data_IF_420010483750
#
_entry.id   IF_420010483750
#
_cell.length_a   1.000
_cell.length_b   1.000
_cell.length_c   1.000
_cell.angle_alpha   90.00
_cell.angle_beta   90.00
_cell.angle_gamma   90.00
#
_symmetry.space_group_name_H-M   'P 1'
#
loop_
_entity.id
_entity.type
_entity.pdbx_description
1 polymer ?
#
# COMPACT_ATOMS: atom_id res chain seq x y z
N UNK A 1 -4.49 -8.48 -6.02
CA UNK A 1 -3.50 -7.41 -5.64
C UNK A 1 -2.09 -7.70 -5.92
N UNK A 2 -1.34 -6.96 -6.98
CA UNK A 2 0.07 -7.32 -7.45
C UNK A 2 0.94 -6.68 -6.45
N UNK A 3 1.77 -7.43 -5.98
CA UNK A 3 3.02 -6.88 -4.98
C UNK A 3 4.12 -6.89 -6.11
N UNK A 4 4.48 -5.44 -6.08
CA UNK A 4 5.91 -5.54 -7.06
C UNK A 4 7.00 -5.03 -5.98
N UNK A 5 8.09 -5.73 -6.28
CA UNK A 5 9.76 -6.15 -5.55
C UNK A 5 10.26 -5.26 -6.84
N UNK A 6 11.05 -4.85 -5.90
CA UNK A 6 12.06 -3.81 -6.29
C UNK A 6 13.88 -4.28 -6.16
N UNK A 7 14.37 -4.38 -7.17
CA UNK A 7 15.82 -5.08 -7.14
C UNK A 7 17.02 -3.89 -7.92
N UNK A 8 18.34 -4.01 -7.14
CA UNK A 8 19.11 -2.87 -7.33
C UNK A 8 19.86 -3.63 -8.81
N UNK A 9 20.27 -1.97 -9.44
CA UNK A 9 21.51 -2.54 -10.87
C UNK A 9 22.12 -1.60 -10.05
N UNK A 10 23.75 -1.99 -9.83
CA UNK A 10 24.86 -1.21 -9.79
C UNK A 10 25.20 -0.28 -11.21
N UNK A 11 25.01 -0.37 -12.09
CA UNK A 11 25.18 -0.11 -13.76
C UNK A 11 25.09 0.77 -13.74
N UNK A 12 23.41 1.75 -13.67
CA UNK A 12 23.01 2.71 -14.32
C UNK A 12 22.96 2.70 -15.58
N UNK A 13 22.92 2.12 -17.05
CA UNK A 13 23.14 2.42 -17.79
C UNK A 13 21.81 1.37 -18.88
N UNK A 14 20.70 2.52 -19.02
CA UNK A 14 20.01 1.79 -20.30
C UNK A 14 20.63 1.41 -21.50
N UNK A 15 19.95 0.66 -21.89
CA UNK A 15 20.28 0.09 -23.61
C UNK A 15 21.14 1.40 -24.84
N UNK A 16 20.87 2.68 -24.02
CA UNK A 16 20.86 3.51 -25.06
C UNK A 16 21.80 4.23 -24.36
N UNK A 17 22.23 3.80 -23.65
CA UNK A 17 23.89 4.22 -22.86
C UNK A 17 22.88 6.21 -22.02
N UNK A 18 22.14 6.32 -21.96
CA UNK A 18 21.21 7.17 -20.96
C UNK A 18 21.72 6.60 -19.46
N UNK A 19 22.41 7.86 -19.10
CA UNK A 19 22.67 7.55 -16.68
C UNK A 19 21.24 8.07 -16.69
N UNK A 20 20.14 7.65 -15.99
CA UNK A 20 18.91 8.06 -15.51
C UNK A 20 19.73 8.19 -14.47
N UNK A 21 19.74 10.05 -13.60
CA UNK A 21 20.72 10.33 -12.14
C UNK A 21 19.24 9.19 -10.89
N UNK A 22 20.66 8.81 -10.50
CA UNK A 22 20.22 7.59 -9.65
C UNK A 22 18.78 8.30 -8.76
N UNK A 23 17.58 8.41 -8.38
CA UNK A 23 16.78 8.75 -7.52
C UNK A 23 17.06 7.74 -6.05
N UNK A 24 17.30 8.80 -5.27
CA UNK A 24 17.28 8.42 -3.96
C UNK A 24 16.51 7.94 -3.12
N UNK A 25 16.66 7.26 -1.88
CA UNK A 25 15.75 7.36 -1.13
C UNK A 25 15.14 8.12 -0.57
N UNK A 26 13.62 7.91 0.40
CA UNK A 26 13.05 8.96 0.72
C UNK A 26 12.59 8.37 2.28
N UNK A 27 12.93 9.69 2.82
CA UNK A 27 11.60 9.23 4.56
C UNK A 27 10.97 10.70 4.85
N UNK A 28 10.02 10.40 5.97
CA UNK A 28 9.47 11.40 6.50
C UNK A 28 10.35 12.83 7.28
N UNK A 29 10.47 13.72 7.13
CA UNK A 29 11.23 14.83 7.69
C UNK A 29 10.74 14.95 9.30
N UNK A 30 9.16 14.59 9.70
CA UNK A 30 9.18 14.86 11.17
C UNK A 30 7.95 13.72 11.46
N UNK A 31 7.59 13.18 12.62
CA UNK A 31 6.56 12.06 12.50
C UNK A 31 5.38 13.24 12.25
N UNK A 32 4.05 12.17 12.20
CA UNK A 32 3.06 12.57 12.14
C UNK A 32 1.72 11.46 12.25
N UNK A 33 0.62 11.74 12.67
CA UNK A 33 -0.11 10.85 13.32
C UNK A 33 -1.58 10.92 12.65
N UNK A 34 -2.77 10.25 12.72
CA UNK A 34 -3.92 10.32 12.98
C UNK A 34 -4.67 8.84 13.77
N UNK A 35 -5.96 9.45 13.74
CA UNK A 35 -6.85 8.51 14.43
C UNK A 35 -7.77 8.05 13.51
N UNK A 36 -8.80 6.94 13.82
CA UNK A 36 -9.96 6.77 13.10
C UNK A 36 -9.92 5.08 12.88
N UNK A 37 -11.19 4.83 12.60
CA UNK A 37 -11.74 3.78 12.80
C UNK A 37 -11.16 2.49 12.04
N UNK A 38 -11.16 1.48 12.37
CA UNK A 38 -10.90 0.18 11.53
C UNK A 38 -11.89 -0.21 10.84
N UNK A 39 -11.47 -0.68 9.30
CA UNK A 39 -12.91 -1.12 8.52
C UNK A 39 -13.58 -2.27 9.30
N UNK A 40 -12.53 -3.30 9.44
CA UNK A 40 -12.98 -4.40 9.28
C UNK A 40 -13.73 -4.97 11.08
N UNK A 41 -12.63 -4.70 11.82
CA UNK A 41 -12.86 -4.68 13.46
C UNK A 41 -13.69 -4.02 14.05
N UNK A 42 -14.04 -2.37 13.25
CA UNK A 42 -14.54 -1.65 13.98
C UNK A 42 -14.21 -1.00 14.65
N UNK A 43 -13.03 -1.22 15.59
CA UNK A 43 -12.33 -0.32 16.75
C UNK A 43 -11.74 0.94 16.13
N UNK A 44 -11.63 1.59 16.76
CA UNK A 44 -10.86 3.31 17.26
C UNK A 44 -8.97 2.67 17.58
N UNK A 45 -8.67 3.24 16.36
CA UNK A 45 -6.91 2.87 16.52
C UNK A 45 -5.92 4.07 16.28
N UNK A 46 -5.16 4.60 16.77
CA UNK A 46 -3.89 5.61 16.41
C UNK A 46 -2.68 5.00 15.55
N UNK A 47 -2.52 5.75 14.61
CA UNK A 47 -1.59 5.35 14.04
C UNK A 47 -0.37 6.68 13.72
N UNK A 48 0.75 6.40 13.72
CA UNK A 48 1.81 7.59 13.74
C UNK A 48 2.67 6.98 12.37
N UNK A 49 3.04 7.81 11.89
CA UNK A 49 4.04 7.51 10.55
C UNK A 49 5.49 8.31 11.31
N UNK A 50 6.46 7.45 11.72
CA UNK A 50 8.04 8.15 12.00
C UNK A 50 8.78 8.06 10.67
N UNK A 51 9.86 9.27 10.69
CA UNK A 51 11.00 9.30 10.22
C UNK A 51 11.54 7.78 10.28
N UNK A 52 12.48 7.20 9.17
CA UNK A 52 13.50 5.80 9.30
C UNK A 52 14.71 6.09 8.68
N UNK A 53 15.93 5.19 9.36
CA UNK A 53 16.88 5.34 8.82
C UNK A 53 16.89 4.88 7.61
N UNK A 54 18.00 5.08 6.55
CA UNK A 54 18.72 4.91 5.12
C UNK A 54 18.57 3.57 5.04
N UNK A 55 17.76 2.48 3.88
CA UNK A 55 18.05 1.31 3.94
C UNK A 55 17.14 0.33 4.71
N UNK A 56 16.63 1.10 6.05
CA UNK A 56 15.61 0.60 7.10
C UNK A 56 14.33 -0.20 6.32
N UNK A 57 13.60 0.61 5.05
CA UNK A 57 12.54 -0.37 4.35
C UNK A 57 11.09 0.11 5.57
N UNK A 58 10.11 -0.16 4.87
CA UNK A 58 8.93 0.04 5.93
C UNK A 58 8.81 -1.00 6.46
N UNK A 59 8.31 -0.77 8.11
CA UNK A 59 8.33 -1.57 9.51
C UNK A 59 6.96 -1.14 9.64
N UNK A 60 5.54 -2.06 10.16
CA UNK A 60 5.02 -2.04 11.08
C UNK A 60 5.41 -2.17 12.78
N UNK A 61 5.20 -1.62 13.18
CA UNK A 61 5.29 -1.84 15.09
C UNK A 61 3.76 -1.85 15.73
N UNK A 62 3.21 -2.46 16.34
CA UNK A 62 1.86 -2.64 16.88
C UNK A 62 2.68 -2.11 18.57
N UNK A 63 1.94 -1.32 18.71
CA UNK A 63 2.32 -0.51 19.99
C UNK A 63 1.31 -0.98 21.46
N UNK A 64 0.39 -1.37 20.98
CA UNK A 64 -0.08 -2.30 22.00
C UNK A 64 0.50 -3.83 22.71
N UNK A 65 1.67 -3.83 21.82
CA UNK A 65 1.94 -4.97 22.07
C UNK A 65 3.16 -4.93 22.61
N UNK A 66 3.16 -5.19 24.08
CA UNK A 66 3.98 -4.81 25.55
C UNK A 66 5.80 -6.07 24.96
N UNK A 67 5.69 -7.03 24.53
CA UNK A 67 6.93 -8.35 24.81
C UNK A 67 7.59 -8.04 23.07
N UNK A 68 8.35 -7.44 22.54
CA UNK A 68 9.27 -7.97 21.85
C UNK A 68 9.41 -8.69 20.79
N UNK A 69 7.52 -8.74 20.32
CA UNK A 69 7.47 -9.32 19.30
C UNK A 69 6.59 -8.28 18.36
N UNK A 70 6.58 -6.94 18.44
CA UNK A 70 5.71 -5.85 18.06
C UNK A 70 5.91 -5.45 16.65
N UNK A 71 7.06 -6.04 15.82
CA UNK A 71 7.84 -5.04 14.57
C UNK A 71 7.23 -6.19 13.32
N UNK A 72 6.63 -5.97 12.37
CA UNK A 72 6.15 -6.44 11.09
C UNK A 72 7.26 -5.96 10.18
N UNK A 73 8.16 -6.14 9.18
CA UNK A 73 8.63 -5.61 8.06
C UNK A 73 8.20 -5.79 7.12
N UNK A 74 7.69 -4.61 6.32
CA UNK A 74 6.63 -4.37 5.56
C UNK A 74 7.26 -4.99 4.23
N UNK A 75 6.97 -6.30 4.11
CA UNK A 75 7.46 -7.32 2.89
C UNK A 75 6.17 -8.20 2.08
N UNK A 76 6.66 -8.29 1.18
CA UNK A 76 5.42 -9.64 0.58
C UNK A 76 5.48 -11.08 1.27
N UNK A 77 6.58 -11.34 1.19
CA UNK A 77 7.28 -12.83 2.45
C UNK A 77 5.89 -13.00 3.75
N UNK A 78 5.71 -11.99 4.17
CA UNK A 78 5.04 -11.35 5.65
C UNK A 78 3.12 -11.18 5.53
N UNK A 79 2.92 -11.51 3.54
CA UNK A 79 1.62 -11.48 3.95
C UNK A 79 0.80 -13.10 4.07
N UNK A 80 -0.04 -12.42 5.18
CA UNK A 80 -0.29 -13.75 5.54
C UNK A 80 -1.85 -13.98 5.46
N UNK A 81 -2.44 -13.37 4.96
CA UNK A 81 -4.00 -13.02 4.15
C UNK A 81 -4.31 -11.74 3.19
N UNK A 82 -5.03 -12.54 2.14
CA UNK A 82 -5.40 -11.42 1.29
C UNK A 82 -6.89 -11.20 1.14
N UNK A 83 -7.38 -12.14 2.05
CA UNK A 83 -9.13 -11.98 2.08
C UNK A 83 -9.85 -10.97 2.49
N UNK A 84 -10.45 -9.84 1.72
CA UNK A 84 -10.97 -8.75 1.94
C UNK A 84 -10.18 -7.83 1.86
N UNK A 85 -9.00 -7.75 2.63
CA UNK A 85 -7.79 -6.63 3.14
C UNK A 85 -6.46 -7.50 3.06
N UNK A 86 -5.42 -6.86 2.47
CA UNK A 86 -3.98 -7.40 2.99
C UNK A 86 -3.52 -7.35 3.80
N UNK A 87 -3.37 -8.34 4.77
CA UNK A 87 -2.88 -8.89 6.38
C UNK A 87 -1.60 -9.38 5.96
N UNK A 88 -0.78 -8.03 6.71
CA UNK A 88 0.85 -9.06 7.60
C UNK A 88 1.18 -8.90 8.52
N UNK A 89 1.61 -10.31 8.79
CA UNK A 89 2.36 -10.80 9.78
C UNK A 89 3.79 -11.75 9.81
N UNK A 90 4.48 -11.75 11.67
CA UNK A 90 5.90 -11.88 11.68
C UNK A 90 5.62 -13.13 12.29
N UNK A 91 6.68 -13.90 12.66
CA UNK A 91 6.79 -15.49 13.49
C UNK A 91 6.48 -15.33 14.59
N UNK A 92 5.89 -14.11 15.46
CA UNK A 92 5.13 -14.50 16.72
C UNK A 92 3.81 -14.04 16.72
N UNK A 93 3.16 -14.34 15.61
CA UNK A 93 1.66 -13.90 15.15
C UNK A 93 0.97 -13.15 15.31
N UNK A 94 1.95 -11.82 15.71
CA UNK A 94 1.57 -10.31 15.58
C UNK A 94 0.73 -10.00 14.06
N UNK A 95 -0.52 -9.62 14.08
CA UNK A 95 -0.59 -9.07 12.36
C UNK A 95 -1.22 -7.87 12.84
N UNK A 96 -1.21 -7.58 11.33
CA UNK A 96 -1.78 -5.94 10.95
C UNK A 96 -2.24 -6.07 10.02
N UNK A 97 -4.00 -5.75 9.32
CA UNK A 97 -4.97 -5.90 8.54
C UNK A 97 -4.69 -4.67 7.87
N UNK A 98 -5.25 -4.49 6.59
CA UNK A 98 -5.83 -3.18 5.61
C UNK A 98 -5.07 -2.64 5.39
N UNK A 99 -3.63 -2.86 5.33
CA UNK A 99 -2.74 -1.78 4.74
C UNK A 99 -2.54 -1.29 3.94
N UNK A 100 -3.31 -1.81 2.62
CA UNK A 100 -3.14 -1.33 1.03
C UNK A 100 -2.97 0.02 0.88
N UNK A 101 -3.91 0.80 1.42
CA UNK A 101 -4.38 1.96 1.46
C UNK A 101 -3.04 2.80 1.28
N UNK A 102 -2.57 2.44 2.56
CA UNK A 102 -1.30 3.49 3.24
C UNK A 102 -0.44 2.97 2.18
N UNK A 103 0.20 1.70 2.10
CA UNK A 103 0.99 1.02 1.00
C UNK A 103 0.93 1.92 -0.25
N UNK A 104 -0.33 1.86 -0.79
CA UNK A 104 -0.41 2.76 -2.21
C UNK A 104 0.37 4.47 -1.92
N UNK A 105 -0.21 5.15 -0.58
CA UNK A 105 0.20 6.52 -0.45
C UNK A 105 1.64 6.27 -0.11
N UNK A 106 2.61 5.65 0.13
CA UNK A 106 3.75 5.32 0.81
C UNK A 106 4.47 5.18 -0.52
N UNK A 107 3.79 4.06 -1.50
CA UNK A 107 4.57 3.97 -2.92
C UNK A 107 3.90 5.17 -3.50
N UNK A 108 3.23 6.07 -3.96
CA UNK A 108 2.90 7.14 -4.38
C UNK A 108 3.61 7.98 -4.42
N UNK A 109 3.78 8.25 -3.18
CA UNK A 109 4.80 9.55 -2.77
C UNK A 109 6.52 9.26 -2.37
N UNK A 110 6.56 8.45 -2.85
CA UNK A 110 8.28 7.27 -3.31
C UNK A 110 9.29 7.52 -2.04
N UNK A 111 7.97 7.21 -0.84
CA UNK A 111 8.78 6.73 0.61
C UNK A 111 8.97 5.69 0.33
N UNK A 112 10.72 5.25 0.48
CA UNK A 112 11.26 4.33 1.07
C UNK A 112 11.43 3.57 2.56
N UNK A 113 11.53 4.71 3.53
CA UNK A 113 12.09 4.07 4.45
C UNK A 113 10.84 5.04 5.67
N UNK A 114 10.37 4.25 6.48
CA UNK A 114 8.87 4.70 7.44
C UNK A 114 8.90 3.87 8.83
N UNK A 115 9.22 3.85 9.75
CA UNK A 115 8.34 3.06 10.81
C UNK A 115 6.65 3.52 10.95
N UNK A 116 5.81 2.70 10.64
CA UNK A 116 4.51 2.63 11.17
C UNK A 116 4.15 1.59 12.28
N UNK A 117 3.19 3.05 13.31
CA UNK A 117 3.02 2.74 14.55
C UNK A 117 1.81 2.71 14.47
N UNK A 118 0.74 1.71 15.12
CA UNK A 118 -0.53 1.50 15.37
C UNK A 118 -0.33 0.78 16.74
N UNK A 119 -1.65 0.95 16.95
CA UNK A 119 -2.50 0.43 18.68
C UNK A 119 -3.28 -0.59 18.66
N UNK A 120 -3.41 -1.30 17.69
CA UNK A 120 -4.53 -1.70 17.29
C UNK A 120 -4.31 -3.26 15.51
N UNK A 121 -5.19 -4.12 15.41
CA UNK A 121 -4.42 -4.87 14.57
C UNK A 121 -4.95 -4.79 13.25
N UNK A 122 -5.36 -3.46 12.91
CA UNK A 122 -5.91 -3.01 11.83
C UNK A 122 -5.41 -1.54 11.66
N UNK A 123 -4.81 -0.99 10.25
CA UNK A 123 -4.99 0.03 10.11
C UNK A 123 -6.24 1.00 10.23
N UNK A 124 -6.57 2.29 10.43
CA UNK A 124 -7.42 2.90 10.02
C UNK A 124 -7.67 3.72 8.76
N UNK A 125 -9.62 2.99 8.37
CA UNK A 125 -9.91 2.92 6.93
C UNK A 125 -9.11 4.92 6.60
N UNK A 126 -9.80 5.58 7.23
CA UNK A 126 -9.90 7.31 7.21
C UNK A 126 -11.23 7.24 6.11
N UNK A 127 -11.39 7.89 5.24
CA UNK A 127 -12.30 8.18 4.53
C UNK A 127 -12.64 6.96 2.95
N UNK A 128 -11.68 5.68 3.10
CA UNK A 128 -11.84 4.43 1.90
C UNK A 128 -10.86 4.91 0.93
N UNK A 129 -9.84 6.06 0.83
CA UNK A 129 -9.12 5.89 0.15
C UNK A 129 -7.29 6.05 0.20
N UNK A 130 -6.54 6.25 -0.49
CA UNK A 130 -5.04 6.64 0.09
C UNK A 130 -4.71 8.50 0.26
N UNK A 131 -6.11 9.09 -0.20
CA UNK A 131 -5.52 10.56 -0.21
C UNK A 131 -5.32 11.09 1.48
N UNK A 132 -6.03 10.60 2.27
CA UNK A 132 -5.74 10.91 3.36
C UNK A 132 -4.63 11.05 4.75
N UNK A 133 -3.75 9.62 3.53
CA UNK A 133 -2.77 9.46 4.33
C UNK A 133 -1.21 10.06 2.92
N UNK A 134 -1.74 10.62 1.58
CA UNK A 134 -1.24 11.28 0.88
C UNK A 134 -0.88 12.57 1.51
N UNK A 135 -1.67 13.54 2.79
CA UNK A 135 -1.61 14.60 3.26
C UNK A 135 -1.47 14.34 4.29
N UNK A 136 -1.30 13.15 5.30
CA UNK A 136 -0.06 13.33 6.04
C UNK A 136 0.81 12.97 5.45
N UNK A 137 1.70 12.49 4.81
CA UNK A 137 2.98 12.51 4.50
C UNK A 137 2.94 13.92 3.95
N UNK A 138 2.44 14.86 3.00
CA UNK A 138 2.91 15.84 3.31
C UNK A 138 2.92 16.87 4.04
N UNK A 139 2.14 16.47 5.04
CA UNK A 139 2.58 17.58 6.42
C UNK A 139 3.62 16.85 7.12
N UNK A 140 4.04 16.16 7.11
CA UNK A 140 5.24 15.30 7.89
C UNK A 140 6.46 15.89 6.97
N UNK A 141 6.38 16.39 5.80
CA UNK A 141 7.28 16.86 4.74
C UNK A 141 8.06 15.35 4.42
N UNK A 142 8.69 15.93 3.42
CA UNK A 142 9.75 14.57 2.28
C UNK A 142 11.25 14.82 2.94
N UNK A 143 12.11 13.88 3.06
CA UNK A 143 13.69 14.20 2.99
C UNK A 143 14.19 13.25 1.63
N UNK A 144 14.84 13.56 1.37
CA UNK A 144 15.69 12.76 0.32
C UNK A 144 17.04 12.37 1.42
N UNK A 145 17.33 11.06 1.21
CA UNK A 145 18.64 10.27 1.75
C UNK A 145 19.69 9.69 1.17
N UNK A 146 20.86 10.03 1.12
CA UNK A 146 22.11 9.57 0.43
C UNK A 146 22.22 8.04 0.56
N UNK A 147 21.53 7.69 -0.54
CA UNK A 147 21.68 6.31 -1.29
C UNK A 147 20.24 6.09 -2.03
N UNK A 148 21.06 5.95 -2.96
CA UNK A 148 20.14 5.33 -4.02
C UNK A 148 19.05 4.33 -4.03
N UNK A 149 17.68 4.48 -4.08
CA UNK A 149 16.42 3.51 -4.33
C UNK A 149 16.57 2.35 -5.07
N UNK A 150 16.34 1.21 -4.37
CA UNK A 150 16.00 0.08 -5.26
C UNK A 150 15.16 -0.54 -6.25
N UNK A 151 15.19 -0.90 -7.26
CA UNK A 151 14.09 -1.17 -8.53
C UNK A 151 14.38 -2.38 -8.73
N UNK A 152 13.19 -3.18 -9.42
CA UNK A 152 13.26 -4.20 -9.65
C UNK A 152 13.39 -4.40 -11.46
N UNK A 153 14.60 -4.70 -11.95
CA UNK A 153 14.24 -4.91 -13.44
C UNK A 153 13.38 -6.25 -13.78
N UNK A 154 12.35 -5.79 -14.29
CA UNK A 154 11.87 -7.18 -15.27
C UNK A 154 12.56 -7.46 -16.81
N UNK A 155 12.98 -8.55 -16.39
CA UNK A 155 14.04 -9.38 -17.78
C UNK A 155 13.20 -9.80 -18.47
N UNK A 156 12.30 -10.47 -18.11
CA UNK A 156 11.49 -11.07 -19.11
C UNK A 156 9.93 -11.67 -18.73
N UNK A 157 9.00 -11.70 -19.40
CA UNK A 157 7.41 -11.90 -19.04
C UNK A 157 7.00 -12.50 -18.09
N UNK A 158 6.50 -12.34 -16.96
CA UNK A 158 5.73 -13.28 -16.00
C UNK A 158 4.47 -12.97 -15.49
N UNK A 159 3.86 -14.07 -15.85
CA UNK A 159 2.46 -14.21 -15.68
C UNK A 159 1.89 -15.36 -14.07
N UNK A 160 1.33 -15.08 -13.53
CA UNK A 160 0.62 -15.61 -13.04
C UNK A 160 -1.25 -15.66 -13.23
N UNK A 161 -1.38 -16.69 -12.61
CA UNK A 161 -3.34 -16.88 -13.15
C UNK A 161 -3.80 -17.48 -11.87
N UNK A 162 -4.79 -17.05 -11.63
CA UNK A 162 -5.79 -17.76 -10.61
C UNK A 162 -7.38 -17.66 -10.73
N UNK A 163 -7.40 -18.69 -11.67
CA UNK A 163 -9.11 -18.73 -12.32
C UNK A 163 -9.56 -17.74 -13.09
N UNK A 164 -10.29 -16.63 -13.11
CA UNK A 164 -10.28 -15.93 -14.03
C UNK A 164 -9.23 -14.38 -13.78
N UNK A 165 -8.94 -14.40 -12.45
CA UNK A 165 -7.74 -13.36 -12.52
C UNK A 165 -6.45 -13.49 -12.76
N UNK A 166 -5.99 -12.88 -13.40
CA UNK A 166 -4.39 -12.76 -13.94
C UNK A 166 -3.83 -12.08 -13.37
N UNK A 167 -2.33 -11.37 -13.19
CA UNK A 167 -1.40 -10.92 -13.08
C UNK A 167 -0.28 -11.17 -13.86
N UNK A 168 0.46 -9.54 -14.78
CA UNK A 168 1.57 -9.80 -15.33
C UNK A 168 2.72 -9.08 -15.08
N UNK A 169 3.25 -8.96 -15.29
CA UNK A 169 4.77 -8.57 -14.71
C UNK A 169 5.80 -8.49 -16.61
N UNK A 170 5.92 -7.15 -17.33
CA UNK A 170 6.35 -7.31 -18.82
C UNK A 170 7.43 -6.07 -18.52
N UNK A 171 8.54 -6.50 -19.13
CA UNK A 171 10.09 -5.63 -19.01
C UNK A 171 9.15 -4.17 -20.00
N UNK A 172 9.72 -3.17 -19.56
CA UNK A 172 9.80 -2.16 -20.26
C UNK A 172 10.49 -1.01 -19.59
N UNK A 173 10.74 0.16 -20.09
CA UNK A 173 11.81 0.83 -19.85
C UNK A 173 11.24 2.11 -18.88
N UNK A 174 10.29 1.83 -18.32
CA UNK A 174 9.38 3.23 -17.52
C UNK A 174 8.34 2.19 -16.57
N UNK A 175 7.84 2.38 -15.78
CA UNK A 175 6.93 2.07 -14.52
C UNK A 175 5.73 2.40 -15.19
N UNK A 176 4.69 1.85 -15.44
CA UNK A 176 3.29 1.57 -15.71
C UNK A 176 2.23 0.41 -15.18
N UNK A 177 1.01 0.50 -14.82
CA UNK A 177 0.11 -0.31 -15.22
C UNK A 177 -1.27 -0.61 -15.30
N UNK A 178 -1.29 -1.29 -16.33
CA UNK A 178 -2.88 -1.33 -16.56
C UNK A 178 -4.15 -2.20 -15.49
N UNK A 179 -4.83 -1.90 -15.30
CA UNK A 179 -5.89 -2.70 -14.43
C UNK A 179 -7.14 -2.93 -15.13
N UNK A 180 -7.78 -4.14 -15.60
CA UNK A 180 -8.71 -4.30 -15.70
C UNK A 180 -10.26 -5.17 -14.58
N UNK A 181 -11.21 -5.04 -14.68
CA UNK A 181 -11.97 -5.56 -13.52
C UNK A 181 -13.51 -5.73 -14.78
N UNK A 182 -14.01 -6.39 -13.93
CA UNK A 182 -15.45 -6.93 -15.26
C UNK A 182 -16.27 -7.76 -13.95
N UNK A 183 -17.05 -7.19 -13.69
CA UNK A 183 -18.30 -7.52 -13.18
C UNK A 183 -19.57 -7.48 -13.43
N UNK A 184 -20.07 -8.80 -13.16
CA UNK A 184 -21.21 -9.18 -14.09
C UNK A 184 -23.04 -7.95 -13.93
N UNK A 185 -22.76 -7.50 -12.39
CA UNK A 185 -23.34 -6.10 -12.03
C UNK A 185 -23.08 -5.19 -13.14
N UNK A 186 -24.56 -4.67 -13.17
CA UNK A 186 -24.67 -3.26 -14.43
C UNK A 186 -24.49 -1.99 -14.33
N UNK A 187 -23.96 -1.93 -12.68
CA UNK A 187 -23.94 -0.68 -11.65
C UNK A 187 -21.84 -0.39 -12.42
N UNK A 188 -21.21 -1.45 -12.08
CA UNK A 188 -19.51 -1.66 -12.23
C UNK A 188 -18.92 -2.30 -13.27
N UNK A 189 -19.71 -2.94 -14.11
CA UNK A 189 -19.62 -3.59 -15.52
C UNK A 189 -18.02 -3.98 -15.97
N UNK A 190 -17.33 -3.66 -17.13
CA UNK A 190 -16.42 -3.89 -17.17
C UNK A 190 -15.70 -2.25 -17.38
N UNK A 191 -14.45 -2.19 -16.54
CA UNK A 191 -13.84 -0.92 -16.98
C UNK A 191 -12.47 -1.54 -16.51
N UNK A 192 -11.49 -0.09 -17.75
CA UNK A 192 -9.75 -0.74 -17.77
C UNK A 192 -9.26 0.79 -17.44
N UNK A 193 -8.27 0.96 -16.44
CA UNK A 193 -7.41 2.20 -16.24
C UNK A 193 -6.09 1.85 -16.41
N UNK A 194 -5.44 2.38 -17.88
CA UNK A 194 -3.74 2.42 -17.98
C UNK A 194 -3.41 3.62 -16.96
N UNK A 195 -2.54 3.93 -15.99
CA UNK A 195 -1.55 4.68 -15.91
C UNK A 195 -0.22 4.19 -15.75
N UNK A 196 0.51 5.97 -15.93
CA UNK A 196 2.29 5.86 -16.06
C UNK A 196 2.40 6.82 -15.00
N UNK A 197 2.80 6.30 -13.73
CA UNK A 197 2.46 7.38 -12.34
C UNK A 197 3.64 7.81 -12.70
N UNK A 198 3.80 9.08 -12.95
CA UNK A 198 5.22 9.63 -13.01
C UNK A 198 4.66 11.74 -12.27
N UNK A 199 5.73 12.20 -11.66
CA UNK A 199 5.79 13.23 -11.15
C UNK A 199 4.22 14.06 -10.51
N UNK A 200 3.55 12.86 -9.77
CA UNK A 200 2.59 13.23 -8.59
C UNK A 200 1.23 12.75 -9.07
N UNK A 201 1.04 12.20 -10.30
CA UNK A 201 -0.03 11.62 -11.16
C UNK A 201 -0.89 10.61 -10.79
N UNK A 202 -0.09 10.09 -8.92
CA UNK A 202 -0.63 9.08 -8.68
C UNK A 202 -1.71 9.95 -7.15
N UNK A 203 -1.22 11.16 -6.74
CA UNK A 203 -2.14 11.95 -5.92
C UNK A 203 -3.45 12.75 -6.54
N UNK A 204 -3.54 12.77 -8.04
CA UNK A 204 -4.18 13.78 -8.78
C UNK A 204 -5.52 12.20 -9.30
N UNK A 205 -4.65 11.66 -9.71
CA UNK A 205 -5.56 10.59 -10.63
C UNK A 205 -6.36 9.08 -9.98
N UNK A 206 -5.64 8.88 -8.94
CA UNK A 206 -5.66 7.34 -7.99
C UNK A 206 -5.83 7.30 -6.31
N UNK A 207 -5.17 8.45 -6.04
CA UNK A 207 -5.35 8.89 -4.49
C UNK A 207 -6.60 8.76 -3.52
N UNK A 208 -7.83 9.85 -4.54
CA UNK A 208 -8.76 10.11 -4.60
C UNK A 208 -9.94 8.56 -4.56
N UNK A 209 -9.02 7.64 -5.10
CA UNK A 209 -10.25 6.04 -5.09
C UNK A 209 -10.51 5.61 -4.27
N UNK A 210 -11.81 5.63 -3.60
CA UNK A 210 -12.06 4.72 -3.07
C UNK A 210 -12.80 3.31 -2.93
N UNK A 211 -12.29 2.77 -1.61
CA UNK A 211 -12.68 1.44 -1.34
C UNK A 211 -14.21 0.83 -1.94
N UNK A 212 -15.02 -0.14 -2.42
CA UNK A 212 -16.23 -0.08 -2.20
C UNK A 212 -16.71 -1.80 -1.91
N UNK A 213 -18.12 -2.11 -1.63
CA UNK A 213 -18.41 -3.15 -1.21
C UNK A 213 -20.08 -3.06 -2.10
N UNK A 214 -20.06 -4.34 -2.14
CA UNK A 214 -21.53 -4.74 -2.63
C UNK A 214 -22.94 -4.81 -1.29
N UNK A 215 -23.63 -3.73 -1.05
CA UNK A 215 -24.91 -4.19 -0.27
C UNK A 215 -25.11 -5.48 0.58
N UNK A 216 -25.19 -6.87 -0.91
CA UNK A 216 -25.68 -8.07 -0.67
C UNK A 216 -24.82 -8.36 0.49
N UNK A 217 -22.98 -8.13 0.54
CA UNK A 217 -21.86 -8.73 0.59
C UNK A 217 -21.73 -8.16 1.96
N UNK A 218 -22.14 -6.98 2.44
CA UNK A 218 -21.87 -6.44 3.40
C UNK A 218 -22.61 -6.79 4.79
N UNK A 219 -24.44 -6.92 4.45
CA UNK A 219 -24.76 -8.11 6.00
C UNK A 219 -24.13 -9.40 6.24
N UNK A 220 -23.54 -10.18 4.83
CA UNK A 220 -22.59 -11.57 5.08
C UNK A 220 -21.54 -11.36 5.99
N UNK A 221 -20.83 -10.05 5.63
CA UNK A 221 -19.39 -9.37 6.52
C UNK A 221 -19.35 -9.11 7.78
N UNK A 222 -20.97 -8.33 7.97
CA UNK A 222 -20.75 -7.97 9.61
C UNK A 222 -21.24 -9.32 10.19
N UNK A 223 -22.02 -10.39 9.91
CA UNK A 223 -22.02 -11.29 10.33
C UNK A 223 -21.54 -12.51 10.38
N UNK A 224 -20.31 -11.98 9.71
CA UNK A 224 -18.61 -13.00 10.34
C UNK A 224 -18.30 -12.13 10.98
N UNK A 225 -18.49 -10.63 11.74
CA UNK A 225 -17.80 -10.00 12.33
C UNK A 225 -16.74 -9.15 11.74
N UNK A 226 -16.66 -9.13 10.22
CA UNK A 226 -16.12 -8.51 9.42
C UNK A 226 -17.00 -6.69 8.82
N UNK A 227 -15.94 -5.86 8.21
CA UNK A 227 -16.52 -4.49 8.43
C UNK A 227 -17.76 -3.83 9.21
N UNK A 228 -17.24 -4.21 10.46
CA UNK A 228 -17.92 -3.69 11.41
C UNK A 228 -17.71 -1.93 12.05
N UNK A 229 -16.57 -1.48 11.13
CA UNK A 229 -16.86 0.20 11.12
C UNK A 229 -16.74 0.90 9.60
N UNK A 230 -17.22 -0.11 8.60
CA UNK A 230 -17.77 0.46 7.54
C UNK A 230 -18.98 1.16 7.57
N UNK A 231 -19.07 2.24 6.83
CA UNK A 231 -20.24 3.38 6.63
C UNK A 231 -19.94 4.23 5.02
N UNK A 232 -20.49 5.08 4.47
CA UNK A 232 -20.92 5.62 3.77
C UNK A 232 -19.89 6.89 3.38
N UNK A 233 -19.21 7.28 4.76
CA UNK A 233 -18.14 7.97 4.68
C UNK A 233 -16.58 7.60 4.05
N UNK A 234 -16.59 6.01 4.67
CA UNK A 234 -15.19 4.89 4.17
C UNK A 234 -15.44 4.24 3.17
N UNK A 235 -16.56 3.88 2.70
CA UNK A 235 -16.64 3.20 2.05
C UNK A 235 -17.97 3.23 0.88
N UNK A 236 -17.77 2.83 -0.83
CA UNK A 236 -19.12 3.08 -1.26
C UNK A 236 -19.30 1.79 -1.27
N UNK A 237 -20.92 1.58 -1.54
CA UNK A 237 -22.22 0.57 -1.35
C UNK A 237 -23.00 0.91 -2.42
#
# INVERSE_FOLDING_TARGET
FGVIELYHDETGAGPDGRVSTPMNQKSLRKPVGCSGIALHSGIDVEMKLLPAETGSGLTLRRTDIANGGSLIPVSWENVVSSYLATTIGNKHGVTVSTIEHLMAALAGCEIDNVVIEVDGPELPIMDGSAAPFVDLIEQAGIVEQDAPRRAIQILKPVKVEDGERSLALIPSDGFSFSFEIDFETSSIARQELAIVPVNGTFKSDIANARTFGFAEDVDRMRAAGLALGGALDNAIV
#
